data_IF_258243965032
#
_entry.id   IF_258243965032
#
_cell.length_a   1.000
_cell.length_b   1.000
_cell.length_c   1.000
_cell.angle_alpha   90.00
_cell.angle_beta   90.00
_cell.angle_gamma   90.00
#
_symmetry.space_group_name_H-M   'P 1'
#
loop_
_entity.id
_entity.type
_entity.pdbx_description
1 polymer ?
#
# COMPACT_ATOMS: atom_id res chain seq x y z
N UNK A 1 -15.62 2.41 -12.23
CA UNK A 1 -15.90 2.81 -10.98
C UNK A 1 -16.52 1.20 -10.39
N UNK A 2 -16.25 1.22 -8.90
CA UNK A 2 -16.70 -0.15 -8.14
C UNK A 2 -16.86 0.39 -6.42
N UNK A 3 -18.03 -0.40 -6.50
CA UNK A 3 -18.39 0.39 -4.88
C UNK A 3 -19.01 -0.74 -4.00
N UNK A 4 -17.66 -0.86 -2.92
CA UNK A 4 -18.15 -2.03 -1.78
C UNK A 4 -19.72 -2.05 -1.21
N UNK A 5 -20.40 -3.01 -0.60
CA UNK A 5 -21.44 -2.85 0.06
C UNK A 5 -21.60 -4.25 0.84
N UNK A 6 -20.63 -3.57 2.22
CA UNK A 6 -20.78 -4.62 3.61
C UNK A 6 -22.28 -4.73 3.98
N UNK A 7 -22.47 -6.33 4.30
CA UNK A 7 -23.98 -6.36 4.81
C UNK A 7 -23.74 -7.52 5.81
N UNK A 8 -24.75 -7.93 6.57
CA UNK A 8 -25.03 -9.37 7.01
C UNK A 8 -25.35 -10.17 6.51
N UNK A 9 -25.38 -10.21 5.00
CA UNK A 9 -25.50 -11.60 3.81
C UNK A 9 -23.74 -11.63 3.77
N UNK A 10 -23.88 -12.64 3.18
CA UNK A 10 -21.77 -12.43 2.31
C UNK A 10 -21.50 -10.99 2.31
N UNK A 11 -22.20 -10.10 1.57
CA UNK A 11 -21.45 -8.49 1.15
C UNK A 11 -21.75 -8.93 -0.31
N UNK A 12 -21.19 -7.12 -1.05
CA UNK A 12 -21.23 -7.49 -2.41
C UNK A 12 -20.32 -6.52 -2.69
N UNK A 13 -19.70 -6.37 -4.22
CA UNK A 13 -19.28 -5.09 -4.91
C UNK A 13 -19.74 -5.12 -6.23
N UNK A 14 -20.28 -3.44 -6.57
CA UNK A 14 -20.94 -2.99 -7.73
C UNK A 14 -19.73 -2.80 -8.71
N UNK A 15 -20.46 -2.75 -10.08
CA UNK A 15 -19.30 -2.27 -11.14
C UNK A 15 -20.50 -1.32 -11.62
N UNK A 16 -19.81 -0.15 -11.58
CA UNK A 16 -20.35 0.88 -12.27
C UNK A 16 -19.68 1.11 -13.48
N UNK A 17 -20.81 1.62 -14.31
CA UNK A 17 -20.03 2.00 -15.81
C UNK A 17 -20.82 3.21 -16.43
N UNK A 18 -20.24 4.09 -16.67
CA UNK A 18 -20.46 5.80 -17.47
C UNK A 18 -21.15 5.48 -18.44
N UNK A 19 -22.01 5.98 -18.82
CA UNK A 19 -22.26 5.93 -20.69
C UNK A 19 -22.61 7.07 -21.22
N UNK A 20 -22.10 8.26 -20.64
CA UNK A 20 -21.88 9.23 -21.36
C UNK A 20 -22.76 10.41 -20.75
N UNK A 21 -23.54 9.97 -19.65
CA UNK A 21 -24.54 10.98 -18.79
C UNK A 21 -25.08 10.50 -17.56
N UNK A 22 -24.79 9.33 -17.38
CA UNK A 22 -25.13 8.57 -15.87
C UNK A 22 -24.38 7.37 -15.69
N UNK A 23 -23.38 7.09 -14.28
CA UNK A 23 -23.60 6.11 -14.33
C UNK A 23 -24.68 5.15 -13.58
N UNK A 24 -24.21 3.90 -14.15
CA UNK A 24 -25.08 2.74 -14.39
C UNK A 24 -24.43 1.54 -13.58
N UNK A 25 -25.05 0.90 -12.90
CA UNK A 25 -24.88 -0.46 -12.47
C UNK A 25 -24.78 -1.36 -13.72
N UNK A 26 -23.82 -2.03 -13.59
CA UNK A 26 -23.17 -2.78 -15.10
C UNK A 26 -23.55 -4.02 -14.55
N UNK A 27 -22.93 -5.27 -12.99
CA UNK A 27 -22.84 -6.17 -12.51
C UNK A 27 -22.63 -6.02 -11.05
N UNK A 28 -23.12 -7.16 -10.54
CA UNK A 28 -22.72 -7.28 -9.07
C UNK A 28 -21.81 -8.57 -8.73
N UNK A 29 -20.69 -8.28 -8.47
CA UNK A 29 -19.89 -9.50 -7.86
C UNK A 29 -19.93 -9.64 -6.90
N UNK A 30 -20.15 -10.94 -5.96
CA UNK A 30 -20.24 -11.81 -5.11
C UNK A 30 -18.97 -12.92 -4.64
N UNK A 31 -18.44 -13.21 -3.92
CA UNK A 31 -17.64 -14.54 -3.48
C UNK A 31 -18.31 -15.76 -3.90
N UNK A 32 -17.77 -16.85 -4.64
CA UNK A 32 -17.96 -17.74 -4.66
C UNK A 32 -18.37 -19.07 -4.08
N UNK A 33 -17.73 -18.79 -2.90
CA UNK A 33 -17.91 -18.93 -1.38
C UNK A 33 -18.62 -18.05 -0.54
N UNK A 34 -19.11 -17.28 -0.44
CA UNK A 34 -19.69 -16.35 0.44
C UNK A 34 -20.38 -16.66 1.31
N UNK A 35 -20.19 -16.49 2.28
CA UNK A 35 -21.11 -16.73 3.58
C UNK A 35 -21.46 -15.68 4.63
N UNK A 36 -22.41 -15.51 5.39
CA UNK A 36 -23.05 -14.41 6.65
C UNK A 36 -21.79 -14.12 6.95
N UNK A 37 -21.66 -12.98 7.17
CA UNK A 37 -21.00 -12.21 7.97
C UNK A 37 -19.36 -12.43 7.39
N UNK A 38 -18.80 -12.54 5.91
CA UNK A 38 -17.85 -12.62 5.38
C UNK A 38 -17.40 -11.01 4.90
N UNK A 39 -18.08 -9.91 5.29
CA UNK A 39 -18.04 -8.59 5.33
C UNK A 39 -17.61 -8.65 3.41
N UNK A 40 -18.16 -9.40 2.62
CA UNK A 40 -17.04 -8.85 1.35
C UNK A 40 -17.89 -7.58 0.55
N UNK A 41 -16.72 -6.45 0.18
CA UNK A 41 -16.86 -5.29 -0.13
C UNK A 41 -16.81 -4.51 0.93
N UNK A 42 -15.95 -5.04 1.92
CA UNK A 42 -15.63 -4.19 2.59
C UNK A 42 -14.66 -2.75 2.46
N UNK A 43 -13.93 -3.78 1.49
CA UNK A 43 -12.89 -2.72 0.50
C UNK A 43 -12.92 -3.31 -0.89
N UNK A 44 -12.81 -1.87 -1.86
CA UNK A 44 -12.55 -2.35 -3.02
C UNK A 44 -10.92 -1.79 -3.39
N UNK A 45 -10.53 -2.36 -4.96
CA UNK A 45 -9.94 -1.52 -5.44
C UNK A 45 -10.25 -2.19 -7.08
N UNK A 46 -9.56 -1.07 -7.93
CA UNK A 46 -9.41 -1.09 -9.96
C UNK A 46 -8.67 -0.90 -9.79
N UNK A 47 -8.17 -1.71 -10.81
CA UNK A 47 -6.97 -1.68 -11.61
C UNK A 47 -6.99 -1.84 -13.13
N UNK A 48 -7.02 -1.17 -14.35
CA UNK A 48 -7.47 -1.96 -15.34
C UNK A 48 -8.86 -2.55 -15.77
N UNK A 49 -8.74 -3.67 -16.01
CA UNK A 49 -9.60 -4.63 -16.03
C UNK A 49 -9.84 -5.95 -14.49
N UNK A 50 -9.05 -5.72 -13.66
CA UNK A 50 -9.04 -5.86 -12.24
C UNK A 50 -9.22 -5.82 -11.48
N UNK A 51 -10.48 -6.16 -10.37
CA UNK A 51 -10.81 -5.76 -9.31
C UNK A 51 -10.86 -6.50 -8.09
N UNK A 52 -9.93 -5.69 -7.26
CA UNK A 52 -9.64 -6.53 -5.73
C UNK A 52 -10.82 -5.95 -4.81
N UNK A 53 -10.99 -7.57 -4.06
CA UNK A 53 -12.77 -6.58 -3.05
C UNK A 53 -11.91 -7.78 -1.79
N UNK A 54 -11.89 -6.99 -0.19
CA UNK A 54 -11.94 -7.56 0.60
C UNK A 54 -13.11 -7.83 1.21
N UNK A 55 -12.98 -8.96 2.14
CA UNK A 55 -13.72 -9.64 2.76
C UNK A 55 -13.08 -10.06 4.46
N UNK A 56 -13.32 -9.19 4.83
CA UNK A 56 -12.73 -8.92 6.80
C UNK A 56 -12.64 -10.58 6.92
N UNK A 57 -13.43 -11.14 6.89
CA UNK A 57 -13.53 -12.69 7.91
C UNK A 57 -12.34 -13.50 7.27
N UNK A 58 -11.02 -12.86 6.90
CA UNK A 58 -9.64 -13.84 6.70
C UNK A 58 -9.30 -14.03 5.04
N UNK A 59 -10.30 -13.02 4.03
CA UNK A 59 -10.10 -13.64 2.34
C UNK A 59 -10.08 -12.31 1.85
N UNK A 60 -9.08 -12.27 0.05
CA UNK A 60 -9.43 -11.08 -0.65
C UNK A 60 -9.73 -12.21 -1.77
N UNK A 61 -10.14 -11.21 -2.52
CA UNK A 61 -10.95 -11.56 -4.04
C UNK A 61 -10.45 -10.59 -5.54
N UNK A 62 -9.94 -11.64 -6.24
CA UNK A 62 -9.93 -10.95 -7.38
C UNK A 62 -10.66 -11.23 -9.35
N UNK A 63 -11.34 -9.92 -9.40
CA UNK A 63 -12.33 -10.23 -10.25
C UNK A 63 -11.62 -10.21 -11.71
N UNK A 64 -11.49 -10.50 -12.97
CA UNK A 64 -11.38 -9.95 -14.22
C UNK A 64 -12.01 -10.01 -14.99
N UNK A 65 -11.99 -8.60 -15.75
CA UNK A 65 -13.15 -8.88 -16.76
C UNK A 65 -12.65 -9.19 -17.90
N UNK A 66 -13.80 -10.09 -18.53
CA UNK A 66 -13.08 -10.62 -19.72
C UNK A 66 -13.42 -10.18 -21.36
N UNK A 67 -13.75 -9.52 -21.20
CA UNK A 67 -14.67 -8.12 -22.42
C UNK A 67 -15.84 -8.48 -22.36
N UNK A 68 -16.16 -9.67 -21.56
CA UNK A 68 -18.37 -9.45 -21.48
C UNK A 68 -18.69 -9.49 -20.43
N UNK A 69 -17.74 -10.47 -19.97
CA UNK A 69 -18.63 -10.41 -18.36
C UNK A 69 -17.18 -10.16 -16.88
N UNK A 70 -17.68 -10.22 -15.49
CA UNK A 70 -16.54 -10.20 -14.58
C UNK A 70 -16.61 -11.70 -14.22
N UNK A 71 -15.08 -12.34 -14.03
CA UNK A 71 -15.32 -13.89 -13.15
C UNK A 71 -14.46 -13.57 -12.23
N UNK A 72 -14.73 -14.02 -10.98
CA UNK A 72 -13.16 -14.49 -10.08
C UNK A 72 -12.70 -15.09 -10.60
N UNK A 73 -11.76 -14.74 -10.32
CA UNK A 73 -10.08 -15.20 -10.78
C UNK A 73 -9.35 -16.30 -9.62
N UNK A 74 -9.39 -15.71 -8.50
CA UNK A 74 -8.74 -16.20 -7.26
C UNK A 74 -9.71 -15.44 -6.25
N UNK A 75 -9.40 -16.24 -4.95
CA UNK A 75 -9.43 -16.07 -3.52
C UNK A 75 -8.29 -16.24 -3.20
N UNK A 76 -7.66 -15.24 -2.08
CA UNK A 76 -6.70 -14.96 -1.92
C UNK A 76 -6.82 -14.87 -0.30
N UNK A 77 -5.45 -15.39 0.00
CA UNK A 77 -5.64 -15.73 1.66
C UNK A 77 -4.26 -15.93 2.16
N UNK A 78 -3.72 -15.59 3.31
CA UNK A 78 -2.14 -15.68 3.79
C UNK A 78 -1.79 -16.61 4.02
N UNK A 79 -0.42 -17.54 3.68
CA UNK A 79 0.10 -18.52 3.23
C UNK A 79 0.62 -19.51 4.39
N UNK A 80 0.94 -19.08 5.85
CA UNK A 80 0.99 -19.19 6.83
C UNK A 80 -0.41 -19.35 7.51
N UNK A 81 -1.61 -19.24 7.41
CA UNK A 81 -2.93 -19.79 7.89
C UNK A 81 -3.46 -18.53 8.13
N UNK A 82 -4.29 -18.54 8.80
CA UNK A 82 -5.37 -17.35 9.03
C UNK A 82 -5.10 -16.07 9.48
N UNK A 83 -4.84 -14.67 8.89
CA UNK A 83 -4.06 -13.81 9.29
C UNK A 83 -5.66 -12.59 9.70
N UNK A 84 -5.53 -12.23 10.86
CA UNK A 84 -6.39 -11.23 12.29
C UNK A 84 -6.92 -10.52 10.90
N UNK A 85 -7.98 -10.31 10.51
CA UNK A 85 -8.62 -9.11 9.85
C UNK A 85 -8.14 -8.89 8.49
N UNK A 86 -8.03 -10.32 8.09
CA UNK A 86 -7.14 -10.10 6.40
C UNK A 86 -8.39 -9.85 5.36
N UNK A 87 -7.77 -8.85 4.52
CA UNK A 87 -8.92 -8.53 3.56
C UNK A 87 -9.80 -7.09 4.19
N UNK A 88 -9.02 -6.24 5.23
CA UNK A 88 -9.77 -5.27 5.70
C UNK A 88 -9.09 -4.21 5.03
N UNK A 89 -8.35 -4.04 4.17
CA UNK A 89 -7.34 -2.93 3.10
C UNK A 89 -7.25 -3.79 1.93
N UNK A 90 -7.80 -3.58 0.48
CA UNK A 90 -6.85 -4.32 -0.61
C UNK A 90 -7.02 -3.18 -1.53
N UNK A 91 -5.46 -3.56 -2.36
CA UNK A 91 -4.59 -2.01 -3.38
C UNK A 91 -4.79 -3.41 -4.86
N UNK A 92 -4.58 -2.66 -5.63
CA UNK A 92 -4.37 -3.45 -7.28
C UNK A 92 -3.25 -2.89 -7.79
N UNK A 93 -2.70 -2.85 -8.25
CA UNK A 93 -2.20 -2.40 -9.27
C UNK A 93 -1.01 -3.42 -10.15
N UNK A 94 -1.93 -3.49 -11.73
CA UNK A 94 -0.83 -4.29 -12.67
C UNK A 94 -1.52 -5.71 -12.30
N UNK A 95 -0.21 -6.41 -12.29
CA UNK A 95 -0.58 -7.73 -12.06
C UNK A 95 -0.32 -8.27 -10.20
N UNK A 96 0.01 -7.45 -9.64
CA UNK A 96 -0.12 -7.56 -8.14
C UNK A 96 -1.20 -6.72 -7.47
N UNK A 97 -1.46 -7.76 -6.18
CA UNK A 97 -2.37 -7.00 -5.23
C UNK A 97 -1.69 -6.81 -3.61
N UNK A 98 -2.27 -5.97 -2.88
CA UNK A 98 -1.53 -5.96 -1.76
C UNK A 98 -2.79 -5.69 -0.53
N UNK A 99 -2.81 -6.68 0.89
CA UNK A 99 -4.38 -7.26 1.43
C UNK A 99 -3.51 -6.86 3.12
N UNK A 100 -4.51 -5.84 3.10
CA UNK A 100 -3.87 -5.39 4.67
C UNK A 100 -4.56 -6.38 6.02
N UNK A 101 -4.25 -6.93 6.98
CA UNK A 101 -4.90 -8.09 7.98
C UNK A 101 -3.51 -6.71 9.38
N UNK A 102 -4.53 -5.85 9.77
CA UNK A 102 -3.77 -5.02 10.84
C UNK A 102 -3.83 -5.80 12.20
N UNK A 103 -4.43 -6.96 12.58
CA UNK A 103 -4.62 -7.75 14.06
C UNK A 103 -3.11 -8.71 13.78
N UNK A 104 -3.16 -9.18 12.59
CA UNK A 104 -2.14 -10.33 12.80
C UNK A 104 -1.17 -10.10 13.19
N UNK A 105 -0.60 -11.52 14.43
CA UNK A 105 0.55 -11.35 14.88
C UNK A 105 0.53 -10.41 15.90
N UNK A 106 -0.57 -9.40 16.24
CA UNK A 106 -0.52 -8.31 17.39
C UNK A 106 0.39 -6.81 16.39
N UNK A 107 0.81 -6.85 15.97
CA UNK A 107 1.80 -5.75 15.20
C UNK A 107 1.01 -5.22 13.76
N UNK A 108 0.51 -6.09 13.65
CA UNK A 108 -0.28 -6.26 11.88
C UNK A 108 0.82 -6.49 11.09
N UNK A 109 0.10 -6.90 9.35
CA UNK A 109 0.81 -7.54 8.45
C UNK A 109 0.40 -6.64 7.20
N UNK A 110 0.69 -6.43 6.28
CA UNK A 110 0.18 -6.61 5.15
C UNK A 110 1.08 -7.85 3.92
N UNK A 111 0.18 -8.16 2.62
CA UNK A 111 0.17 -9.14 2.13
C UNK A 111 0.17 -8.99 0.31
N UNK A 112 1.88 -9.24 -0.05
CA UNK A 112 1.38 -8.79 -1.73
C UNK A 112 1.09 -9.89 -1.96
N UNK A 113 0.51 -10.05 -3.20
CA UNK A 113 0.22 -11.21 -4.03
C UNK A 113 0.49 -10.71 -5.68
N UNK A 114 1.19 -11.75 -6.23
CA UNK A 114 1.60 -11.67 -7.55
C UNK A 114 0.76 -12.34 -8.31
N UNK A 115 0.56 -11.92 -9.78
CA UNK A 115 -0.58 -12.70 -10.90
C UNK A 115 0.57 -13.28 -11.50
N UNK A 116 0.58 -14.43 -12.46
CA UNK A 116 1.69 -15.13 -13.16
C UNK A 116 0.82 -16.18 -14.49
N UNK A 117 0.83 -16.14 -15.08
CA UNK A 117 -0.22 -17.01 -16.18
C UNK A 117 -1.56 -17.05 -15.37
N UNK A 118 -2.02 -15.60 -14.92
CA UNK A 118 -3.61 -16.44 -13.91
C UNK A 118 -3.93 -17.01 -12.89
N UNK A 119 -2.51 -17.01 -12.14
CA UNK A 119 -2.41 -17.80 -10.94
C UNK A 119 -2.04 -16.25 -10.00
N UNK A 120 -2.56 -16.53 -9.02
CA UNK A 120 -2.33 -15.91 -8.02
C UNK A 120 -1.78 -16.32 -6.58
N UNK A 121 -0.23 -16.11 -6.33
CA UNK A 121 -0.02 -16.65 -4.91
C UNK A 121 0.97 -15.50 -4.33
N UNK A 122 0.92 -15.62 -3.10
CA UNK A 122 1.57 -14.51 -1.92
C UNK A 122 3.00 -14.41 -2.40
N UNK A 123 3.58 -13.30 -2.88
CA UNK A 123 4.88 -13.08 -3.22
C UNK A 123 5.79 -12.55 -2.07
N UNK A 124 4.79 -11.93 -0.76
CA UNK A 124 5.92 -11.15 0.15
C UNK A 124 4.67 -11.49 1.34
N UNK A 125 5.07 -11.18 2.45
CA UNK A 125 4.44 -10.50 3.81
C UNK A 125 5.41 -9.67 4.39
N UNK A 126 4.72 -7.99 4.43
CA UNK A 126 5.32 -6.89 4.61
C UNK A 126 5.04 -6.84 6.35
N UNK A 127 5.92 -6.34 7.08
CA UNK A 127 5.69 -6.00 8.33
C UNK A 127 7.11 -4.71 8.80
N UNK A 128 6.15 -4.03 9.48
CA UNK A 128 7.15 -2.73 9.80
C UNK A 128 8.58 -3.06 10.34
N UNK A 129 9.21 -2.64 10.08
CA UNK A 129 10.61 -3.05 10.77
C UNK A 129 11.24 -2.58 12.20
N UNK A 130 10.50 -1.85 12.86
CA UNK A 130 10.00 -1.12 14.61
C UNK A 130 8.64 -1.85 14.88
N UNK A 131 7.84 -2.74 14.12
CA UNK A 131 6.60 -2.71 14.64
C UNK A 131 6.05 -3.19 16.31
N UNK A 132 5.46 -2.47 16.88
CA UNK A 132 5.36 -3.15 18.35
C UNK A 132 3.58 -3.56 18.63
N UNK A 133 3.15 -3.95 19.52
CA UNK A 133 1.91 -4.71 19.48
C UNK A 133 0.31 -3.26 19.92
N UNK A 134 0.09 -3.50 19.10
CA UNK A 134 -1.50 -2.33 18.58
C UNK A 134 -0.79 -1.29 17.19
N UNK A 135 0.35 -1.38 16.73
CA UNK A 135 0.60 -0.60 16.16
C UNK A 135 -0.53 -0.83 14.82
N UNK A 136 -1.13 -1.76 14.27
CA UNK A 136 -2.10 -2.10 13.95
C UNK A 136 -1.52 -1.45 12.36
N UNK A 137 -0.53 -1.95 12.15
CA UNK A 137 0.00 -2.27 10.87
C UNK A 137 -0.83 -3.20 9.89
N UNK A 138 -0.80 -2.41 8.20
CA UNK A 138 -2.13 -3.39 7.63
C UNK A 138 -3.31 -2.55 7.71
N UNK A 139 -3.66 -1.65 8.73
CA UNK A 139 -4.91 -1.12 8.62
C UNK A 139 -5.33 -0.05 7.27
N UNK A 140 -4.58 0.50 6.45
CA UNK A 140 -4.94 1.07 5.49
C UNK A 140 -3.41 0.43 3.99
N UNK A 141 -3.99 0.52 2.96
CA UNK A 141 -2.88 0.02 2.16
C UNK A 141 -3.13 0.48 0.56
N UNK A 142 -1.83 0.89 -0.10
CA UNK A 142 -2.06 1.25 -1.35
C UNK A 142 -0.59 0.83 -1.93
N UNK A 143 -0.86 0.65 -3.39
CA UNK A 143 -0.24 -0.09 -4.05
C UNK A 143 0.20 0.47 -5.41
N UNK A 144 1.18 1.12 -5.79
CA UNK A 144 1.76 0.92 -7.74
C UNK A 144 2.60 -0.14 -8.35
N UNK A 145 2.88 0.16 -9.26
CA UNK A 145 3.96 -0.60 -9.77
C UNK A 145 5.35 -1.72 -9.09
N UNK A 146 5.78 -0.25 -8.27
CA UNK A 146 6.62 -0.20 -7.53
C UNK A 146 7.24 -0.25 -6.23
N UNK A 147 5.91 0.36 -5.64
CA UNK A 147 5.51 1.25 -4.00
C UNK A 147 4.50 0.59 -3.62
N UNK A 148 4.81 0.18 -2.53
CA UNK A 148 3.52 -0.02 -0.90
C UNK A 148 3.87 0.61 -0.34
N UNK A 149 2.21 0.89 0.40
CA UNK A 149 2.15 2.15 1.58
C UNK A 149 1.49 1.56 2.63
N UNK A 150 1.69 1.57 3.71
CA UNK A 150 1.12 0.61 4.73
C UNK A 150 0.62 1.88 5.68
N UNK A 151 -0.51 1.83 6.11
CA UNK A 151 -0.26 2.49 7.25
C UNK A 151 -0.46 1.39 8.82
N UNK A 152 -0.21 2.55 9.79
CA UNK A 152 0.10 1.62 11.49
C UNK A 152 -0.68 2.78 12.27
N UNK A 153 -2.04 2.75 12.34
CA UNK A 153 -2.92 3.71 12.85
C UNK A 153 -2.80 3.70 14.38
N UNK A 154 -2.47 2.94 15.18
CA UNK A 154 -2.14 2.65 16.56
C UNK A 154 -0.31 3.06 16.67
N UNK A 155 0.54 3.51 15.70
CA UNK A 155 1.93 3.41 16.14
C UNK A 155 2.28 4.50 16.86
N UNK A 156 3.30 4.22 17.90
CA UNK A 156 3.85 5.77 18.67
C UNK A 156 4.83 6.40 18.06
N UNK A 157 4.70 7.52 17.68
CA UNK A 157 6.04 8.25 16.95
C UNK A 157 6.22 10.20 18.02
N UNK A 158 7.40 9.91 17.90
CA UNK A 158 7.61 11.43 18.89
C UNK A 158 7.34 11.98 20.26
N UNK A 159 6.96 10.17 20.98
CA UNK A 159 6.24 10.25 22.55
C UNK A 159 5.10 10.64 22.48
N UNK A 160 3.90 10.37 21.01
CA UNK A 160 3.06 10.92 21.47
C UNK A 160 2.08 9.12 20.91
N UNK A 161 1.18 8.84 22.14
CA UNK A 161 0.33 7.82 21.79
C UNK A 161 -0.69 7.78 20.76
N UNK A 162 -0.46 6.61 19.62
CA UNK A 162 -1.86 6.41 18.71
C UNK A 162 -1.37 7.47 17.53
N UNK A 163 -0.50 8.39 17.77
CA UNK A 163 0.13 9.29 17.02
C UNK A 163 0.02 8.84 15.06
N UNK A 164 0.01 7.50 14.94
CA UNK A 164 -0.03 6.77 13.76
C UNK A 164 1.50 6.86 12.90
N UNK A 165 1.30 6.03 12.02
CA UNK A 165 2.75 6.23 10.88
C UNK A 165 2.20 5.41 9.57
N UNK A 166 2.54 5.54 8.51
CA UNK A 166 3.11 5.25 7.18
C UNK A 166 4.41 4.86 6.90
N UNK A 167 4.34 3.28 6.56
CA UNK A 167 5.42 2.90 5.87
C UNK A 167 5.72 2.95 4.48
N UNK A 168 6.65 2.62 3.73
CA UNK A 168 6.99 3.09 2.35
C UNK A 168 7.89 1.69 2.17
N UNK A 169 7.52 0.63 0.95
CA UNK A 169 8.21 -0.48 0.72
C UNK A 169 8.56 -0.08 -0.78
N UNK A 170 9.53 -0.30 -1.12
CA UNK A 170 9.99 -0.64 -2.46
C UNK A 170 10.47 -1.89 -3.27
N UNK A 171 9.55 -1.90 -4.59
CA UNK A 171 9.92 -3.19 -5.19
C UNK A 171 11.42 -2.75 -6.43
N UNK A 172 12.55 -4.08 -6.13
CA UNK A 172 13.79 -3.90 -7.03
C UNK A 172 12.97 -4.48 -8.23
N UNK A 173 12.07 -5.13 -8.25
CA UNK A 173 12.53 -6.22 -9.53
C UNK A 173 12.46 -7.67 -9.03
N UNK A 174 12.84 -7.51 -7.73
CA UNK A 174 12.67 -9.10 -6.97
C UNK A 174 11.92 -9.05 -5.71
N UNK A 175 12.05 -8.05 -4.74
CA UNK A 175 11.93 -8.29 -3.49
C UNK A 175 11.38 -6.86 -3.17
N UNK A 176 10.35 -7.16 -2.08
CA UNK A 176 10.19 -5.87 -1.36
C UNK A 176 10.62 -5.45 -0.64
N UNK A 177 11.41 -4.51 0.13
CA UNK A 177 12.20 -3.48 1.07
C UNK A 177 11.52 -2.68 1.70
N UNK A 178 11.34 -2.68 2.83
CA UNK A 178 10.73 -1.25 3.37
C UNK A 178 12.00 -0.01 3.20
N UNK A 179 11.43 1.24 3.07
CA UNK A 179 12.15 2.69 1.73
C UNK A 179 12.54 3.64 2.96
N UNK A 180 11.46 3.39 4.00
CA UNK A 180 11.19 4.47 5.34
C UNK A 180 9.57 4.41 5.55
N UNK A 181 9.68 5.45 6.90
CA UNK A 181 8.41 5.50 7.74
C UNK A 181 8.42 7.16 7.48
N UNK A 182 6.99 7.12 7.53
CA UNK A 182 6.41 8.77 7.01
C UNK A 182 5.79 8.83 8.53
N UNK A 183 5.92 10.03 9.02
CA UNK A 183 5.29 10.79 9.98
C UNK A 183 4.80 12.15 9.57
N UNK A 184 3.97 12.37 10.39
CA UNK A 184 3.35 14.03 10.90
C UNK A 184 4.64 14.61 10.98
N UNK A 185 4.22 15.79 11.17
CA UNK A 185 5.57 16.91 11.48
C UNK A 185 5.63 17.73 12.55
N UNK A 186 3.96 17.68 12.90
CA UNK A 186 3.15 18.38 13.81
C UNK A 186 2.21 17.46 14.46
N UNK A 187 2.69 15.84 14.70
CA UNK A 187 1.86 15.16 15.35
C UNK A 187 1.75 15.73 16.53
N UNK A 188 0.04 15.20 17.09
CA UNK A 188 -0.31 14.81 18.38
C UNK A 188 -0.80 13.71 18.61
N UNK A 189 -1.36 13.56 20.33
CA UNK A 189 -1.45 11.84 20.45
C UNK A 189 -3.09 11.64 19.84
N UNK A 190 -3.06 10.65 19.35
CA UNK A 190 -4.52 9.70 18.54
C UNK A 190 -4.89 10.62 17.45
N UNK A 191 -3.66 11.50 16.59
CA UNK A 191 -4.54 11.99 15.39
C UNK A 191 -4.71 10.89 13.94
N UNK A 192 -3.89 9.80 14.43
CA UNK A 192 -4.08 8.70 13.53
C UNK A 192 -3.71 9.26 12.22
N UNK A 193 -2.59 9.22 12.09
CA UNK A 193 -1.97 9.35 10.98
C UNK A 193 -1.68 7.95 10.24
N UNK A 194 -1.84 7.85 8.67
CA UNK A 194 -1.79 7.01 8.37
C UNK A 194 -3.56 5.99 7.99
N UNK A 195 -4.51 6.49 8.40
CA UNK A 195 -5.54 5.97 8.29
C UNK A 195 -5.91 5.74 7.13
N UNK A 196 -5.67 6.74 6.22
CA UNK A 196 -5.54 6.81 5.00
C UNK A 196 -4.33 7.16 3.81
N UNK A 197 -3.92 6.08 2.73
CA UNK A 197 -3.17 6.42 2.40
C UNK A 197 -3.12 6.14 0.65
N UNK A 198 -2.59 7.06 0.03
CA UNK A 198 -2.13 7.14 -1.46
C UNK A 198 -0.91 7.07 -2.08
N UNK A 199 -0.92 6.35 -3.47
CA UNK A 199 0.26 6.58 -4.00
C UNK A 199 0.26 6.17 -5.34
N UNK A 200 1.10 7.02 -5.77
CA UNK A 200 1.17 7.79 -7.05
C UNK A 200 2.63 7.30 -7.54
N UNK A 201 3.49 7.18 -9.01
CA UNK A 201 4.71 7.58 -9.33
C UNK A 201 5.47 8.79 -8.96
N UNK A 202 5.08 9.97 -8.42
CA UNK A 202 5.48 10.82 -7.58
C UNK A 202 5.70 11.32 -6.43
N UNK A 203 4.25 11.28 -5.72
CA UNK A 203 3.27 11.14 -4.50
C UNK A 203 3.08 10.27 -3.66
N UNK A 204 3.00 10.01 -2.48
CA UNK A 204 2.20 9.56 -1.25
C UNK A 204 1.61 10.67 -0.29
N UNK A 205 0.47 10.04 -0.45
CA UNK A 205 -0.59 11.41 0.48
C UNK A 205 -0.91 10.50 1.17
N UNK A 206 -0.94 10.91 2.94
CA UNK A 206 -1.23 10.63 4.34
C UNK A 206 -2.25 10.89 4.67
N UNK A 207 -3.00 10.62 5.05
CA UNK A 207 -4.15 11.25 6.01
C UNK A 207 -4.29 10.83 7.48
N UNK A 208 -4.26 12.18 7.93
CA UNK A 208 -4.08 11.91 9.59
C UNK A 208 -5.83 12.38 9.80
N UNK A 209 -6.90 11.61 10.50
CA UNK A 209 -8.33 11.53 10.80
C UNK A 209 -8.58 12.24 11.44
N UNK A 210 -8.07 12.47 12.54
CA UNK A 210 -8.29 13.29 13.98
C UNK A 210 -7.42 14.67 14.40
N UNK A 211 -6.51 14.88 13.33
CA UNK A 211 -5.42 16.21 13.71
C UNK A 211 -5.90 17.31 13.83
N UNK A 212 -6.29 18.07 15.40
CA UNK A 212 -6.87 19.03 15.50
C UNK A 212 -6.04 20.70 15.36
N UNK A 213 -5.11 20.51 15.02
CA UNK A 213 -4.44 21.59 14.40
C UNK A 213 -5.11 23.05 13.89
N UNK A 214 -6.33 22.57 13.17
CA UNK A 214 -7.29 23.72 12.76
C UNK A 214 -8.80 23.40 13.30
N UNK A 215 -8.64 23.10 14.67
CA UNK A 215 -9.74 21.94 15.10
C UNK A 215 -10.27 20.85 15.65
N UNK A 216 -11.12 20.66 16.55
CA UNK A 216 -11.25 19.21 16.99
C UNK A 216 -11.61 18.13 16.30
N UNK A 217 -10.70 17.49 15.91
CA UNK A 217 -11.03 16.29 14.95
C UNK A 217 -11.04 16.93 13.62
N UNK A 218 -10.67 18.01 13.10
CA UNK A 218 -10.53 18.67 11.86
C UNK A 218 -10.15 17.59 10.69
N UNK A 219 -8.64 16.96 10.75
CA UNK A 219 -8.45 16.02 9.86
C UNK A 219 -7.32 17.15 9.06
N UNK A 220 -6.32 16.06 8.30
CA UNK A 220 -5.07 16.64 7.67
C UNK A 220 -4.50 15.83 6.71
N UNK A 221 -4.19 16.41 5.51
CA UNK A 221 -3.75 15.44 4.92
C UNK A 221 -2.51 16.22 4.07
N UNK A 222 -1.14 14.77 4.41
CA UNK A 222 0.27 15.17 4.28
C UNK A 222 0.69 14.78 2.87
N UNK A 223 1.70 15.42 1.92
CA UNK A 223 2.17 14.74 0.92
C UNK A 223 3.32 14.51 1.08
N UNK A 224 3.77 13.53 0.53
CA UNK A 224 5.30 13.03 0.37
C UNK A 224 5.57 12.85 -0.88
N UNK A 225 6.68 13.33 -1.40
CA UNK A 225 6.99 13.68 -3.13
C UNK A 225 8.13 12.08 -2.98
N UNK A 226 7.52 11.44 -3.97
CA UNK A 226 8.60 10.39 -4.39
C UNK A 226 9.77 10.80 -5.23
N UNK A 227 11.18 10.21 -5.32
CA UNK A 227 12.07 10.89 -6.43
C UNK A 227 11.63 10.67 -7.85
N UNK A 228 12.08 10.90 -8.82
CA UNK A 228 11.36 10.79 -10.35
C UNK A 228 11.64 9.40 -10.45
N UNK A 229 10.73 8.46 -10.91
CA UNK A 229 11.36 6.97 -11.50
C UNK A 229 12.65 7.52 -12.57
N UNK A 230 13.50 7.26 -12.37
CA UNK A 230 14.77 6.74 -13.50
C UNK A 230 14.40 5.56 -14.43
N UNK A 231 14.19 6.31 -15.30
CA UNK A 231 13.72 5.36 -16.59
C UNK A 231 15.39 4.26 -16.53
N UNK A 232 15.14 3.30 -16.42
CA UNK A 232 16.14 2.51 -15.75
C UNK A 232 16.96 2.61 -14.46
N UNK A 233 16.72 1.23 -13.84
CA UNK A 233 17.40 1.08 -12.54
C UNK A 233 17.13 1.96 -11.07
N UNK A 234 15.48 1.33 -11.04
CA UNK A 234 15.80 1.33 -9.39
C UNK A 234 16.58 0.32 -8.56
N UNK A 235 17.83 -0.34 -9.33
CA UNK A 235 18.81 -0.98 -8.31
C UNK A 235 19.00 0.02 -6.64
N UNK A 236 18.66 -0.75 -5.56
CA UNK A 236 18.69 0.12 -4.33
C UNK A 236 20.19 1.03 -4.49
N UNK A 237 19.98 2.49 -4.90
CA UNK A 237 21.25 3.34 -4.55
C UNK A 237 21.48 3.33 -3.26
N UNK A 238 22.35 2.33 -3.29
CA UNK A 238 23.52 2.47 -1.77
C UNK A 238 23.87 3.74 -1.68
N UNK A 239 23.64 4.98 -1.63
CA UNK A 239 24.24 5.97 -1.13
C UNK A 239 24.89 5.84 -0.05
N UNK A 240 26.32 5.29 -0.20
CA UNK A 240 27.26 5.25 1.01
C UNK A 240 27.66 6.67 1.17
N UNK A 241 27.27 7.13 2.22
CA UNK A 241 27.98 8.62 2.55
C UNK A 241 28.96 8.02 2.99
N UNK A 242 30.01 7.55 2.49
CA UNK A 242 31.51 7.28 2.86
C UNK A 242 32.08 9.19 3.13
N UNK A 243 31.52 8.88 4.58
CA UNK A 243 32.53 10.27 5.35
C UNK A 243 33.57 10.52 4.85
N UNK A 244 33.73 11.33 4.59
CA UNK A 244 35.76 12.10 4.06
C UNK A 244 36.29 12.34 5.63
N UNK A 245 36.78 11.26 5.94
CA UNK A 245 38.13 11.29 7.03
C UNK A 245 39.51 11.95 6.33
N UNK A 246 39.64 13.24 6.38
CA UNK A 246 41.19 13.57 5.66
C UNK A 246 42.09 12.74 6.33
N UNK A 247 43.21 11.76 5.56
CA UNK A 247 43.92 11.07 6.17
C UNK A 247 45.30 11.95 5.42
N UNK A 248 45.95 12.88 5.88
CA UNK A 248 47.18 13.70 5.53
C UNK A 248 48.11 12.83 4.55
N UNK A 249 48.62 13.20 3.71
CA UNK A 249 49.51 11.73 3.34
C UNK A 249 49.46 11.78 1.63
N UNK A 250 50.27 12.86 0.74
CA UNK A 250 50.07 13.46 0.00
C UNK A 250 50.31 11.77 -1.70
N UNK A 251 49.43 12.03 -2.44
CA UNK A 251 50.18 11.84 -3.80
C UNK A 251 49.36 12.61 -4.98
N UNK A 252 50.54 13.52 -5.65
CA UNK A 252 50.20 14.04 -6.95
C UNK A 252 49.35 13.08 -7.84
N UNK A 253 48.26 13.78 -8.36
CA UNK A 253 47.78 13.73 -10.22
C UNK A 253 47.28 14.42 -10.75
N UNK A 254 48.40 15.47 -11.74
CA UNK A 254 47.67 16.30 -12.47
C UNK A 254 47.34 15.67 -13.93
N UNK A 255 46.24 16.65 -14.17
CA UNK A 255 45.56 16.16 -15.60
C UNK A 255 45.99 18.15 -16.33
N UNK A 256 46.30 17.70 -17.42
CA UNK A 256 46.38 18.74 -18.33
C UNK A 256 46.07 18.66 -19.51
N UNK A 257 44.82 19.34 -19.41
CA UNK A 257 43.95 19.66 -21.06
C UNK A 257 44.81 19.56 -22.09
N UNK A 258 44.76 18.68 -23.24
CA UNK A 258 45.11 18.94 -24.41
C UNK A 258 44.13 20.56 -24.99
N UNK A 259 44.16 21.42 -25.57
CA UNK A 259 43.34 22.23 -26.10
C UNK A 259 44.13 22.25 -27.55
N UNK A 260 43.89 22.05 -28.56
CA UNK A 260 44.17 22.03 -30.05
C UNK A 260 44.08 23.48 -30.67
N UNK A 261 45.42 23.83 -31.09
CA UNK A 261 45.69 24.95 -32.48
C UNK A 261 45.70 26.41 -32.31
N UNK A 262 46.41 27.12 -32.40
CA UNK A 262 46.39 28.48 -32.40
C UNK A 262 48.05 29.31 -32.34
#
# INVERSE_FOLDING_TARGET
MVIGARGSQPGAAYIFRHNGSVWVEEEKLSASDGTASDEFGYDVAIFGDSVAVGARNGSSYVFIYNGSNWTEEAKLTASAGAAENFGHAVAISGDRALVGAFLDGGTGSAFVFKRDGGVWSEESKLLASDGEGGDKFGHEVALSEYTAVVGATGDDHGGDADAGSAYVFGFDGSSWAEEGKLTAFDTDPADIFGRGVAVSDSVILVGSYKDDDNGVDAGAAYLFPLPPAVPAVRTPLLVALAGFFLVSGGMYLRWSALSRRG
#
